data_IF_515713344352
#
_entry.id   IF_515713344352
#
_cell.length_a   1.000
_cell.length_b   1.000
_cell.length_c   1.000
_cell.angle_alpha   90.00
_cell.angle_beta   90.00
_cell.angle_gamma   90.00
#
_symmetry.space_group_name_H-M   'P 1'
#
loop_
_entity.id
_entity.type
_entity.pdbx_description
1 polymer ?
#
# COMPACT_ATOMS: atom_id res chain seq x y z
N UNK A 1 -18.78 8.66 -1.58
CA UNK A 1 -17.85 9.73 -1.86
C UNK A 1 -16.87 9.55 -2.33
N UNK A 2 -15.99 10.16 -2.56
CA UNK A 2 -14.26 10.32 -1.93
C UNK A 2 -13.55 10.53 -1.30
N UNK A 3 -14.73 11.64 -0.04
CA UNK A 3 -13.99 12.29 0.81
C UNK A 3 -14.17 13.80 0.85
N UNK A 4 -14.77 14.56 1.87
CA UNK A 4 -15.02 16.00 2.33
C UNK A 4 -14.37 16.65 1.34
N UNK A 5 -13.46 17.32 0.95
CA UNK A 5 -12.82 18.38 0.07
C UNK A 5 -11.42 18.49 0.91
N UNK A 6 -12.05 19.50 1.85
CA UNK A 6 -11.11 20.45 2.93
C UNK A 6 -10.22 19.23 3.88
N UNK A 7 -10.77 17.48 3.53
CA UNK A 7 -10.09 16.58 3.74
C UNK A 7 -8.85 15.82 3.09
N UNK A 8 -9.07 15.93 1.79
CA UNK A 8 -8.75 15.82 0.76
C UNK A 8 -7.52 16.17 0.11
N UNK A 9 -7.25 17.40 0.17
CA UNK A 9 -6.68 18.82 0.60
C UNK A 9 -5.48 18.39 1.31
N UNK A 10 -6.21 18.73 2.50
CA UNK A 10 -4.53 18.34 3.76
C UNK A 10 -4.54 17.03 3.82
N UNK A 11 -4.51 15.95 3.21
CA UNK A 11 -3.85 14.64 3.02
C UNK A 11 -3.02 14.81 1.85
N UNK A 12 -3.75 15.61 0.73
CA UNK A 12 -2.82 15.75 -0.39
C UNK A 12 -1.49 16.63 -0.32
N UNK A 13 -1.57 18.09 0.84
CA UNK A 13 -0.47 18.30 1.75
C UNK A 13 0.39 17.80 2.09
N UNK A 14 0.00 16.75 2.81
CA UNK A 14 0.91 16.05 3.57
C UNK A 14 1.66 14.67 2.73
N UNK A 15 0.87 14.35 2.11
CA UNK A 15 1.57 13.22 0.90
C UNK A 15 2.83 14.13 0.06
N UNK A 16 2.46 15.45 -0.32
CA UNK A 16 3.40 16.22 -1.17
C UNK A 16 4.94 16.81 -0.40
N UNK A 17 4.47 17.14 1.05
CA UNK A 17 5.25 18.05 2.06
C UNK A 17 6.14 16.99 2.83
N UNK A 18 5.54 15.80 3.25
CA UNK A 18 6.24 14.96 3.96
C UNK A 18 6.52 13.75 3.24
N UNK A 19 5.48 13.08 2.52
CA UNK A 19 5.87 11.60 1.96
C UNK A 19 6.55 11.59 0.29
N UNK A 20 6.75 13.01 0.16
CA UNK A 20 6.99 13.60 -1.24
C UNK A 20 6.74 12.68 -2.64
N UNK A 21 5.29 12.00 -2.51
CA UNK A 21 4.41 11.80 -3.86
C UNK A 21 4.33 13.00 -4.74
N UNK A 22 4.44 12.43 -5.65
CA UNK A 22 4.37 13.45 -7.01
C UNK A 22 3.34 13.79 -7.63
N UNK A 23 1.99 13.85 -6.33
CA UNK A 23 0.65 13.76 -6.86
C UNK A 23 0.76 15.11 -7.69
N UNK A 24 -0.47 15.72 -8.49
CA UNK A 24 -0.48 16.28 -9.45
C UNK A 24 -1.98 17.34 -8.51
N UNK A 25 -2.81 16.60 -7.60
CA UNK A 25 -4.21 17.39 -7.36
C UNK A 25 -4.44 16.44 -6.13
N UNK A 26 -5.27 16.82 -5.26
CA UNK A 26 -6.04 16.25 -4.14
C UNK A 26 -7.05 15.06 -5.03
N UNK A 27 -7.67 15.08 -6.07
CA UNK A 27 -8.25 14.18 -6.63
C UNK A 27 -7.68 12.62 -7.23
N UNK A 28 -6.25 12.80 -6.67
CA UNK A 28 -5.56 11.56 -6.70
C UNK A 28 -5.51 10.52 -5.03
N UNK A 29 -6.61 10.96 -4.75
CA UNK A 29 -6.77 10.58 -3.30
C UNK A 29 -7.63 10.48 -2.66
N UNK A 30 -8.23 8.91 -2.32
CA UNK A 30 -9.47 8.60 -2.10
C UNK A 30 -9.47 8.30 -0.47
N UNK A 31 -10.10 8.83 0.22
CA UNK A 31 -10.28 8.80 1.43
C UNK A 31 -11.17 7.22 1.69
N UNK A 32 -11.03 6.52 2.77
CA UNK A 32 -11.34 5.05 3.14
C UNK A 32 -11.74 4.83 4.56
N UNK A 33 -12.60 3.89 4.60
CA UNK A 33 -12.98 3.22 5.97
C UNK A 33 -12.10 3.01 7.01
N UNK A 34 -10.79 3.39 6.97
CA UNK A 34 -9.30 3.37 7.30
C UNK A 34 -8.76 2.32 6.25
N UNK A 35 -7.08 1.78 6.60
CA UNK A 35 -6.42 1.38 5.59
C UNK A 35 -6.63 -0.13 5.00
N UNK A 36 -7.83 -0.68 6.00
CA UNK A 36 -8.25 -2.45 5.81
C UNK A 36 -9.28 -2.08 4.63
N UNK A 37 -10.37 -0.86 4.75
CA UNK A 37 -11.18 -0.75 3.25
C UNK A 37 -9.97 -0.22 2.13
N UNK A 38 -9.10 0.64 2.32
CA UNK A 38 -8.14 0.78 1.49
C UNK A 38 -7.46 -0.24 0.86
N UNK A 39 -7.17 -1.23 1.23
CA UNK A 39 -6.54 -2.45 0.92
C UNK A 39 -7.90 -3.05 -0.14
N UNK A 40 -8.31 -3.66 0.79
CA UNK A 40 -9.91 -4.09 0.03
C UNK A 40 -10.34 -3.72 -1.14
N UNK A 41 -10.76 -2.79 -1.39
CA UNK A 41 -10.69 -2.05 -2.48
C UNK A 41 -9.76 -1.62 -3.47
N UNK A 42 -8.36 -1.64 -3.22
CA UNK A 42 -6.91 -1.93 -3.72
C UNK A 42 -7.11 -3.10 -4.43
N UNK A 43 -7.32 -4.37 -3.82
CA UNK A 43 -7.18 -5.59 -4.27
C UNK A 43 -8.43 -5.73 -5.28
N UNK A 44 -9.43 -5.53 -4.88
CA UNK A 44 -10.77 -5.61 -5.78
C UNK A 44 -11.32 -4.96 -7.06
N UNK A 45 -10.15 -3.96 -7.26
CA UNK A 45 -9.84 -2.89 -8.38
C UNK A 45 -8.32 -3.83 -8.86
N UNK A 46 -8.06 -4.21 -9.06
CA UNK A 46 -7.09 -4.74 -9.31
C UNK A 46 -6.91 -5.89 -10.13
N UNK A 47 -7.14 -7.31 -9.16
CA UNK A 47 -7.17 -8.50 -9.12
C UNK A 47 -7.91 -9.03 -10.39
N UNK A 48 -7.82 -10.06 -11.07
CA UNK A 48 -8.87 -10.75 -11.68
C UNK A 48 -8.47 -11.96 -11.41
N UNK A 49 -9.41 -12.94 -11.20
CA UNK A 49 -9.27 -14.13 -10.41
C UNK A 49 -7.99 -15.12 -11.28
N UNK A 50 -7.51 -15.41 -10.12
CA UNK A 50 -5.77 -16.19 -10.05
C UNK A 50 -4.63 -15.73 -10.18
N UNK A 51 -4.79 -13.82 -10.45
CA UNK A 51 -3.74 -13.22 -10.12
C UNK A 51 -2.97 -13.19 -8.38
N UNK A 52 -1.72 -13.09 -9.17
CA UNK A 52 -0.90 -13.17 -7.99
C UNK A 52 -0.24 -12.51 -7.34
N UNK A 53 -0.31 -12.17 -6.14
CA UNK A 53 0.09 -11.07 -5.19
C UNK A 53 1.26 -11.39 -4.04
N UNK A 54 2.60 -11.07 -4.22
CA UNK A 54 3.53 -11.16 -3.79
C UNK A 54 3.29 -10.03 -2.50
N UNK A 55 3.35 -10.78 -1.13
CA UNK A 55 3.71 -10.50 -0.19
C UNK A 55 4.32 -10.67 1.39
N UNK A 56 5.04 -9.72 2.05
CA UNK A 56 6.08 -10.76 3.08
C UNK A 56 5.43 -11.90 4.15
N UNK A 57 6.21 -12.58 4.57
CA UNK A 57 5.74 -13.91 5.22
C UNK A 57 6.65 -13.80 6.59
N UNK A 58 6.35 -13.46 7.49
CA UNK A 58 4.80 -13.29 8.53
C UNK A 58 4.38 -11.91 7.77
N UNK A 59 3.48 -11.52 7.22
CA UNK A 59 2.02 -10.67 7.35
C UNK A 59 1.12 -10.72 8.05
N UNK A 60 0.54 -9.09 7.92
CA UNK A 60 -1.22 -9.14 8.80
C UNK A 60 -1.70 -10.06 8.07
N UNK A 61 -2.38 -10.64 8.75
CA UNK A 61 -3.31 -12.24 8.12
C UNK A 61 -4.60 -11.49 7.18
N UNK A 62 -5.34 -10.14 7.83
CA UNK A 62 -6.11 -9.84 6.89
C UNK A 62 -5.39 -9.04 5.79
N UNK A 63 -4.52 -9.15 4.88
CA UNK A 63 -3.66 -8.85 4.21
C UNK A 63 -4.25 -9.75 3.23
N UNK A 64 -3.78 -11.04 3.44
CA UNK A 64 -3.79 -12.06 2.77
C UNK A 64 -5.57 -12.71 2.55
N UNK A 65 -6.03 -12.23 3.43
CA UNK A 65 -7.74 -12.64 3.12
C UNK A 65 -8.19 -11.57 2.17
N UNK A 66 -7.83 -10.03 2.38
CA UNK A 66 -8.35 -9.04 1.29
C UNK A 66 -8.18 -9.84 0.28
N UNK A 67 -6.72 -10.28 -0.39
CA UNK A 67 -6.06 -10.84 -1.69
C UNK A 67 -6.84 -11.81 -2.30
N UNK A 68 -7.62 -13.13 -1.27
CA UNK A 68 -8.24 -14.55 -1.46
C UNK A 68 -9.50 -13.68 -1.69
N UNK A 69 -10.33 -12.85 -1.19
CA UNK A 69 -11.54 -12.28 -1.34
C UNK A 69 -11.58 -11.28 -2.63
N UNK A 70 -10.77 -11.01 -3.22
CA UNK A 70 -10.61 -10.33 -4.44
C UNK A 70 -10.63 -11.59 -5.50
N UNK A 71 -10.25 -12.83 -5.10
CA UNK A 71 -10.01 -13.63 -6.33
C UNK A 71 -8.58 -14.17 -6.43
N UNK A 72 -7.66 -13.00 -5.90
CA UNK A 72 -5.80 -13.13 -6.41
C UNK A 72 -5.65 -14.37 -5.08
N UNK A 73 -4.31 -14.84 -5.57
CA UNK A 73 -3.41 -15.73 -4.81
C UNK A 73 -2.45 -15.22 -3.78
N UNK A 74 -2.84 -15.35 -2.73
CA UNK A 74 -1.57 -14.53 -2.12
C UNK A 74 -0.09 -15.36 -2.05
N UNK A 75 0.95 -14.92 -2.74
CA UNK A 75 2.33 -15.43 -3.20
C UNK A 75 2.68 -15.23 -1.61
N UNK A 76 3.35 -16.04 -0.65
CA UNK A 76 4.07 -15.91 0.73
C UNK A 76 5.44 -15.52 0.15
N UNK A 77 6.40 -14.47 0.69
CA UNK A 77 7.70 -14.52 0.41
C UNK A 77 8.80 -14.54 1.91
N UNK A 78 9.05 -15.47 2.44
CA UNK A 78 9.36 -15.80 3.60
C UNK A 78 11.02 -14.53 4.20
N UNK A 79 10.74 -13.75 5.27
CA UNK A 79 11.85 -13.31 5.39
C UNK A 79 12.87 -13.71 6.38
N UNK A 80 13.84 -13.43 6.20
CA UNK A 80 15.17 -13.90 6.66
C UNK A 80 14.95 -13.67 7.75
N UNK A 81 15.25 -14.27 8.75
CA UNK A 81 15.41 -14.64 10.56
C UNK A 81 16.77 -14.41 11.24
N UNK A 82 16.96 -13.20 12.01
CA UNK A 82 16.64 -12.64 12.23
C UNK A 82 16.25 -10.96 11.84
N UNK A 83 16.61 -10.54 10.71
CA UNK A 83 16.52 -9.39 10.47
C UNK A 83 15.20 -9.10 9.59
N UNK A 84 14.67 -9.79 9.25
CA UNK A 84 13.35 -10.04 8.60
C UNK A 84 13.31 -8.48 7.48
N UNK A 85 14.28 -8.48 7.34
CA UNK A 85 14.18 -7.25 5.81
C UNK A 85 13.85 -7.97 4.41
N UNK A 86 12.89 -7.30 3.90
CA UNK A 86 12.16 -7.65 2.45
C UNK A 86 12.93 -6.85 1.31
N UNK A 87 13.60 -7.26 0.99
CA UNK A 87 14.45 -7.17 -0.06
C UNK A 87 13.70 -7.32 -1.67
N UNK A 88 14.04 -7.03 -2.83
CA UNK A 88 14.12 -7.17 -4.01
C UNK A 88 14.53 -8.96 -4.74
N UNK A 89 15.56 -8.93 -3.70
CA UNK A 89 16.19 -10.64 -3.94
C UNK A 89 15.79 -11.51 -2.76
N UNK A 90 14.38 -11.21 -1.84
CA UNK A 90 13.43 -12.28 -1.51
C UNK A 90 12.30 -12.19 -2.50
N UNK A 91 11.78 -11.39 -3.15
CA UNK A 91 10.96 -11.38 -3.82
C UNK A 91 10.74 -11.57 -5.31
N UNK A 92 12.18 -11.32 -5.92
CA UNK A 92 12.71 -11.47 -7.69
C UNK A 92 12.47 -13.06 -7.61
N UNK A 93 12.57 -14.51 -6.97
CA UNK A 93 12.31 -15.68 -7.59
C UNK A 93 10.99 -16.05 -7.30
N UNK A 94 9.72 -15.22 -7.25
CA UNK A 94 8.50 -15.45 -6.67
C UNK A 94 7.81 -14.88 -7.80
N UNK A 95 7.94 -13.96 -8.38
CA UNK A 95 7.29 -13.42 -9.74
C UNK A 95 7.54 -14.25 -11.02
N UNK A 96 6.25 -14.69 -11.24
CA UNK A 96 5.52 -15.41 -12.67
C UNK A 96 4.72 -14.47 -13.50
N UNK A 97 4.93 -15.30 -14.70
CA UNK A 97 3.57 -14.35 -15.67
C UNK A 97 2.46 -14.10 -14.93
N UNK A 98 1.88 -14.23 -13.93
CA UNK A 98 0.47 -14.46 -12.99
C UNK A 98 0.75 -12.93 -11.83
N UNK A 99 2.50 -12.76 -11.65
CA UNK A 99 1.92 -11.72 -10.61
C UNK A 99 1.79 -10.08 -10.88
N UNK A 100 0.51 -10.08 -10.27
CA UNK A 100 -0.11 -8.67 -10.08
C UNK A 100 0.59 -7.40 -9.48
N UNK A 101 0.80 -8.03 -8.69
CA UNK A 101 1.36 -6.71 -7.17
C UNK A 101 2.40 -7.28 -6.40
N UNK A 102 3.30 -6.17 -5.82
CA UNK A 102 4.17 -6.88 -4.78
C UNK A 102 3.49 -5.96 -3.59
N UNK A 103 3.31 -6.26 -2.57
CA UNK A 103 3.03 -5.74 -1.20
C UNK A 103 4.16 -5.57 -0.82
N UNK A 104 4.49 -3.62 -0.01
CA UNK A 104 5.14 -3.40 0.93
C UNK A 104 4.50 -3.08 2.37
N UNK A 105 4.72 -3.54 3.37
CA UNK A 105 4.38 -3.13 4.43
C UNK A 105 5.30 -2.33 5.46
N UNK A 106 5.49 -1.26 5.54
CA UNK A 106 6.22 -0.64 6.36
C UNK A 106 6.47 1.03 6.82
N UNK A 107 6.63 0.75 8.63
CA UNK A 107 7.04 0.27 9.36
C UNK A 107 6.11 -1.63 9.46
N UNK A 108 6.74 -2.27 9.67
CA UNK A 108 6.10 -3.79 9.15
C UNK A 108 5.67 -4.52 10.68
N UNK A 109 4.18 -4.72 9.94
CA UNK A 109 3.34 -5.74 11.06
C UNK A 109 3.05 -7.09 10.76
N UNK A 110 3.95 -8.32 11.17
CA UNK A 110 4.12 -7.72 13.07
C UNK A 110 5.59 -7.27 13.32
N UNK A 111 6.49 -7.87 12.54
CA UNK A 111 7.80 -7.78 12.98
C UNK A 111 8.83 -6.26 13.28
N UNK A 112 8.03 -5.35 13.19
CA UNK A 112 8.68 -4.32 13.57
C UNK A 112 9.23 -3.40 13.09
N UNK A 113 10.10 -4.52 11.80
CA UNK A 113 11.07 -3.91 10.83
C UNK A 113 10.46 -2.89 10.03
N UNK A 114 11.89 -1.54 9.53
CA UNK A 114 11.43 -0.46 8.80
C UNK A 114 12.32 -0.83 7.86
N UNK A 115 11.80 -0.82 6.69
CA UNK A 115 12.45 -0.90 5.37
C UNK A 115 13.60 0.12 5.21
N UNK A 116 14.73 -0.08 4.73
CA UNK A 116 16.00 1.01 4.23
C UNK A 116 15.13 1.73 2.86
N UNK A 117 15.68 2.69 2.66
CA UNK A 117 15.55 3.33 1.05
C UNK A 117 16.24 2.35 0.13
N UNK A 118 16.87 1.40 0.22
CA UNK A 118 18.06 0.76 -0.68
C UNK A 118 16.48 -0.47 -1.14
N UNK A 119 16.15 -0.96 0.11
CA UNK A 119 15.00 -2.00 0.07
C UNK A 119 13.64 -1.70 -0.54
N UNK A 120 13.48 -0.85 -0.84
CA UNK A 120 12.09 -0.46 -0.84
C UNK A 120 12.51 0.06 -2.78
N UNK A 121 13.55 0.93 -3.07
CA UNK A 121 14.08 1.17 -4.09
C UNK A 121 14.29 -0.11 -4.66
N UNK A 122 14.69 -1.25 -4.15
CA UNK A 122 15.06 -2.46 -4.77
C UNK A 122 13.91 -2.94 -5.18
N UNK A 123 12.44 -2.96 -4.11
CA UNK A 123 11.50 -3.61 -4.65
C UNK A 123 10.69 -3.14 -5.97
N UNK A 124 10.47 -1.85 -5.32
CA UNK A 124 10.05 -1.01 -6.75
C UNK A 124 10.57 -0.97 -8.46
N UNK A 125 11.85 -0.75 -8.23
CA UNK A 125 12.52 -0.96 -9.84
C UNK A 125 12.32 -2.03 -9.92
N UNK A 126 12.41 -3.34 -8.93
CA UNK A 126 11.89 -5.42 -9.86
C UNK A 126 10.14 -4.50 -10.30
N UNK A 127 9.53 -4.36 -9.42
CA UNK A 127 8.20 -4.23 -10.05
C UNK A 127 8.10 -3.44 -11.75
N UNK A 128 8.79 -2.26 -11.45
CA UNK A 128 8.68 -1.37 -12.43
C UNK A 128 9.31 -2.20 -13.73
N UNK A 129 10.60 -2.84 -13.80
CA UNK A 129 11.04 -3.67 -14.52
C UNK A 129 10.39 -5.02 -15.24
N UNK A 130 9.27 -5.12 -14.16
CA UNK A 130 8.26 -6.88 -14.90
C UNK A 130 6.71 -5.86 -14.79
N UNK A 131 6.76 -4.40 -14.91
CA UNK A 131 5.36 -3.65 -15.25
C UNK A 131 4.32 -4.24 -14.48
N UNK A 132 4.75 -4.76 -12.68
CA UNK A 132 3.62 -4.78 -11.77
C UNK A 132 3.18 -3.83 -11.16
N UNK A 133 2.23 -4.04 -9.96
CA UNK A 133 1.87 -3.07 -9.13
C UNK A 133 3.11 -3.28 -8.26
N UNK A 134 2.81 -2.24 -7.43
CA UNK A 134 3.33 -2.12 -5.82
C UNK A 134 2.22 -1.72 -4.78
N UNK A 135 1.61 -2.50 -3.66
CA UNK A 135 1.28 -1.86 -2.94
C UNK A 135 1.62 -1.42 -1.44
N UNK A 136 2.22 -0.16 -0.97
CA UNK A 136 2.50 0.11 -0.02
C UNK A 136 2.05 0.15 1.31
N UNK A 137 1.25 -0.53 1.84
CA UNK A 137 0.79 -0.16 3.67
C UNK A 137 1.81 0.66 4.61
N UNK A 138 1.36 1.76 4.44
CA UNK A 138 2.39 2.90 4.94
C UNK A 138 1.45 3.34 6.59
N UNK A 139 0.43 2.30 6.78
CA UNK A 139 -0.20 2.60 8.51
C UNK A 139 0.45 3.12 9.36
N UNK A 140 1.83 2.50 9.55
CA UNK A 140 2.92 2.39 11.24
C UNK A 140 3.97 3.98 10.38
N UNK A 141 3.79 4.77 9.60
CA UNK A 141 4.57 5.68 9.05
C UNK A 141 5.54 6.69 9.75
N UNK A 142 4.84 7.00 10.86
CA UNK A 142 5.58 8.17 11.95
C UNK A 142 5.90 7.33 13.33
N UNK A 143 5.29 5.64 13.62
CA UNK A 143 5.51 4.90 13.90
C UNK A 143 7.48 4.07 14.18
N UNK A 144 8.29 5.02 14.73
CA UNK A 144 9.39 5.14 14.52
C UNK A 144 10.62 5.19 15.48
N UNK A 145 11.58 4.53 15.58
CA UNK A 145 12.43 4.49 16.91
C UNK A 145 14.01 4.48 16.15
N UNK A 146 14.77 4.92 17.17
CA UNK A 146 16.52 4.72 16.71
C UNK A 146 16.11 5.57 15.67
N UNK A 147 15.62 6.61 15.18
CA UNK A 147 16.45 7.66 14.15
C UNK A 147 16.30 6.70 12.77
N UNK A 148 15.01 6.16 12.88
CA UNK A 148 14.99 5.52 11.64
C UNK A 148 14.24 6.68 10.60
N UNK A 149 14.46 6.38 9.41
CA UNK A 149 13.09 7.21 8.58
C UNK A 149 12.17 5.94 7.65
N UNK A 150 11.12 7.36 7.59
CA UNK A 150 10.24 6.61 6.85
C UNK A 150 10.49 7.06 5.13
N UNK A 151 10.25 5.61 3.93
CA UNK A 151 10.32 5.74 2.94
C UNK A 151 9.43 5.27 1.93
N UNK A 152 8.62 6.16 1.45
CA UNK A 152 6.98 6.13 1.17
C UNK A 152 7.62 5.89 -0.35
N UNK A 153 7.13 4.42 -0.86
CA UNK A 153 7.23 3.79 -2.19
C UNK A 153 7.02 5.01 -3.76
N UNK A 154 5.61 5.61 -2.82
CA UNK A 154 4.96 6.59 -3.95
C UNK A 154 5.71 7.42 -4.43
N UNK A 155 6.76 8.29 -3.72
CA UNK A 155 7.69 8.87 -3.85
C UNK A 155 8.71 8.90 -4.97
N UNK A 156 9.33 7.45 -5.17
CA UNK A 156 10.11 6.87 -6.40
C UNK A 156 9.99 7.19 -7.43
N UNK A 157 8.40 7.80 -7.92
CA UNK A 157 8.34 7.98 -9.33
C UNK A 157 7.49 6.89 -9.99
N UNK A 158 7.46 5.27 -9.55
CA UNK A 158 6.67 4.85 -10.55
C UNK A 158 5.25 4.41 -10.13
N UNK A 159 4.51 4.94 -11.75
CA UNK A 159 3.35 5.29 -11.82
C UNK A 159 2.74 4.25 -11.27
N UNK A 160 2.94 2.74 -11.19
CA UNK A 160 2.26 1.40 -10.64
C UNK A 160 2.49 1.53 -8.99
N UNK A 161 2.19 2.56 -7.79
CA UNK A 161 2.26 2.27 -7.16
C UNK A 161 1.03 2.73 -5.81
N UNK A 162 0.19 1.83 -5.36
CA UNK A 162 -0.53 2.24 -4.46
C UNK A 162 -0.09 2.47 -3.04
N UNK A 163 -0.03 4.01 -2.64
CA UNK A 163 0.03 4.08 -1.52
C UNK A 163 -1.05 4.19 -0.49
N UNK A 164 -0.99 3.55 0.81
CA UNK A 164 -2.29 3.50 1.61
C UNK A 164 -1.39 4.03 3.02
N UNK A 165 -2.50 4.59 3.74
CA UNK A 165 -2.28 5.39 4.99
C UNK A 165 -3.51 5.71 5.66
N UNK A 166 -3.28 5.29 7.06
CA UNK A 166 -4.43 5.64 8.28
C UNK A 166 -3.99 6.45 9.52
N UNK A 167 -5.20 6.39 9.99
CA UNK A 167 -5.24 7.40 10.91
C UNK A 167 -5.67 6.72 12.60
N UNK A 168 -5.35 5.65 12.06
CA UNK A 168 -5.86 4.88 12.87
C UNK A 168 -4.27 4.74 14.18
N UNK A 169 -3.24 4.36 13.71
CA UNK A 169 -1.88 4.27 14.83
C UNK A 169 -1.41 5.54 15.03
N UNK A 170 -0.66 6.42 14.31
CA UNK A 170 -0.27 7.65 14.67
C UNK A 170 -0.70 8.28 14.99
N UNK A 171 -2.58 8.78 14.84
CA UNK A 171 -3.12 9.56 15.58
C UNK A 171 -4.44 9.21 16.64
N UNK A 172 -4.13 7.82 16.56
CA UNK A 172 -4.67 6.89 17.88
C UNK A 172 -6.28 7.16 17.85
N UNK A 173 -6.77 7.18 16.00
CA UNK A 173 -7.87 7.06 15.92
C UNK A 173 -8.63 6.48 15.77
N UNK A 174 -8.38 4.64 15.99
CA UNK A 174 -8.88 3.40 15.15
C UNK A 174 -10.31 3.22 15.27
N UNK A 175 -10.98 3.80 16.32
CA UNK A 175 -12.32 4.17 15.85
C UNK A 175 -13.10 4.43 15.09
N UNK A 176 -12.67 5.90 14.79
CA UNK A 176 -13.15 6.68 13.76
C UNK A 176 -13.15 6.09 12.39
N UNK A 177 -12.69 4.85 12.11
CA UNK A 177 -12.03 4.29 10.97
C UNK A 177 -11.93 5.09 9.84
N UNK A 178 -10.93 6.49 9.97
CA UNK A 178 -10.63 7.33 8.79
C UNK A 178 -8.90 6.47 8.03
N UNK A 179 -9.06 5.99 6.62
CA UNK A 179 -7.94 5.86 6.58
C UNK A 179 -7.96 6.64 4.62
N UNK A 180 -6.79 6.71 4.01
CA UNK A 180 -7.28 7.35 2.88
C UNK A 180 -5.58 6.39 1.77
N UNK A 181 -6.22 6.28 0.09
CA UNK A 181 -4.96 5.77 -0.42
C UNK A 181 -4.97 7.33 -1.72
N UNK A 182 -3.79 6.98 -2.16
CA UNK A 182 -3.37 8.25 -3.37
C UNK A 182 -2.38 6.72 -4.29
N UNK A 183 -2.72 7.01 -5.93
CA UNK A 183 -2.44 6.47 -6.74
C UNK A 183 -2.65 7.94 -7.73
N UNK A 184 -1.56 7.37 -8.68
CA UNK A 184 -1.57 8.31 -9.73
C UNK A 184 -2.43 7.75 -11.02
N UNK A 185 -2.46 6.45 -11.20
CA UNK A 185 -3.54 5.73 -12.02
C UNK A 185 -5.42 6.28 -12.10
N UNK A 186 -5.35 7.10 -12.52
CA UNK A 186 -7.18 7.73 -12.59
C UNK A 186 -8.28 6.70 -13.05
N UNK A 187 -7.74 5.55 -13.72
CA UNK A 187 -8.48 4.64 -14.16
C UNK A 187 -8.52 3.34 -12.88
N UNK A 188 -7.60 3.35 -12.48
CA UNK A 188 -7.32 2.32 -10.98
C UNK A 188 -7.85 3.42 -10.43
N UNK A 189 -8.25 4.06 -10.16
CA UNK A 189 -8.38 4.95 -8.82
C UNK A 189 -10.32 5.33 -9.06
N UNK A 190 -10.71 5.29 -9.93
CA UNK A 190 -11.77 5.09 -10.56
C UNK A 190 -12.77 4.20 -10.33
N UNK A 191 -12.00 2.94 -10.52
CA UNK A 191 -12.14 1.21 -9.88
C UNK A 191 -12.63 1.17 -8.64
N UNK A 192 -11.28 1.82 -7.49
CA UNK A 192 -11.35 1.70 -6.43
C UNK A 192 -12.75 3.17 -5.78
N UNK A 193 -12.91 4.15 -6.36
CA UNK A 193 -13.85 4.70 -5.87
C UNK A 193 -15.37 4.06 -5.98
N UNK A 194 -15.57 3.84 -7.44
CA UNK A 194 -16.82 2.51 -7.39
C UNK A 194 -16.95 1.75 -6.03
N UNK A 195 -15.81 0.81 -6.51
CA UNK A 195 -15.96 -0.57 -5.04
C UNK A 195 -16.04 0.20 -3.58
N UNK A 196 -15.67 1.30 -3.54
CA UNK A 196 -16.10 2.66 -2.12
C UNK A 196 -16.84 2.52 -1.95
N UNK A 197 -17.71 3.31 -2.83
CA UNK A 197 -19.07 3.73 -3.36
C UNK A 197 -20.08 2.19 -2.78
N UNK A 198 -19.78 1.01 -3.04
CA UNK A 198 -20.62 0.07 -2.81
C UNK A 198 -20.46 -0.89 -1.48
N UNK A 199 -19.19 -0.19 -0.70
CA UNK A 199 -18.54 -0.99 0.11
C UNK A 199 -18.83 0.17 1.51
N UNK A 200 -19.21 1.53 1.58
CA UNK A 200 -19.88 2.51 2.56
C UNK A 200 -20.54 3.78 1.71
N UNK A 201 -21.23 4.30 2.83
CA UNK A 201 -22.06 5.17 2.45
C UNK A 201 -21.53 6.58 3.24
N UNK A 202 -21.01 7.00 2.58
CA UNK A 202 -20.43 8.39 2.98
C UNK A 202 -19.99 9.78 1.76
#
# INVERSE_FOLDING_TARGET
GAGIKPLREAMFRKLREVNHLPLESFNDVLVTNGAMNALYVAFGALCDPGDEIIMPDPTWPETADNVSLAGGVPVRAPLPFPSYHYTADVVAPLITSRTRAIVINSPHNPTGMVSTRADVEGIVRLAERHGVWVLSDEAYEHVLFDGREHVSAGALGYPKVISIYSFSKSYAMSGLRVGYVAVHDHLLLERMAKLLRCTING
#
